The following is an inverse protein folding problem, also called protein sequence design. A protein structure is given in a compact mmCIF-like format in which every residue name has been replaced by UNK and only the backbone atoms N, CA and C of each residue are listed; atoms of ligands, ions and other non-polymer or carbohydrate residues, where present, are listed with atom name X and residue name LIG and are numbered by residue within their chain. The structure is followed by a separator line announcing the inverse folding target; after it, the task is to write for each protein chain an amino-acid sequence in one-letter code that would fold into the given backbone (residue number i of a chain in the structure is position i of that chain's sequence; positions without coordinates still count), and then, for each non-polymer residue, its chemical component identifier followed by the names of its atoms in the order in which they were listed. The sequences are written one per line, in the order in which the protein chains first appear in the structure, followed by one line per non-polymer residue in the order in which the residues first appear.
data_IF_806461947475
#
_entry.id   IF_806461947475
#
_cell.length_a   1.000
_cell.length_b   1.000
_cell.length_c   1.000
_cell.angle_alpha   90.00
_cell.angle_beta   90.00
_cell.angle_gamma   90.00
#
_symmetry.space_group_name_H-M   'P 1'
#
loop_
_entity.id
_entity.type
_entity.pdbx_description
1 polymer ?
#
# COMPACT_ATOMS: atom_id res chain seq x y z
N UNK A 1 0.99 -10.19 8.07
CA UNK A 1 2.26 -9.17 8.25
C UNK A 1 3.22 -9.69 7.89
N UNK A 2 3.19 -10.48 6.46
CA UNK A 2 3.94 -10.57 5.86
C UNK A 2 5.17 -9.71 5.12
N UNK A 3 4.72 -8.36 5.19
CA UNK A 3 5.32 -7.52 4.07
C UNK A 3 4.56 -5.74 4.82
N UNK A 4 4.33 -5.93 6.08
CA UNK A 4 4.70 -4.35 6.55
C UNK A 4 5.21 -3.50 5.82
N UNK A 5 6.44 -3.58 6.01
CA UNK A 5 7.11 -2.26 5.96
C UNK A 5 7.72 -2.46 4.05
N UNK A 6 6.89 -3.22 3.90
CA UNK A 6 7.42 -3.47 1.87
C UNK A 6 6.20 -2.46 1.45
N UNK A 7 4.75 -2.64 1.82
CA UNK A 7 3.59 -1.80 1.86
C UNK A 7 3.56 -0.79 2.41
N UNK A 8 3.89 -0.42 3.34
CA UNK A 8 4.03 0.62 4.58
C UNK A 8 5.23 1.90 3.97
N UNK A 9 6.07 1.44 3.85
CA UNK A 9 7.71 2.00 3.68
C UNK A 9 7.48 3.05 3.28
N UNK A 10 6.79 3.67 2.18
CA UNK A 10 6.51 4.66 1.81
C UNK A 10 6.06 5.92 2.72
N UNK A 11 4.70 5.40 3.26
CA UNK A 11 4.78 5.98 4.40
C UNK A 11 5.11 6.43 5.58
N UNK A 12 5.32 5.25 5.97
CA UNK A 12 6.51 5.57 6.66
C UNK A 12 7.74 6.59 6.91
N UNK A 13 8.30 6.65 5.72
CA UNK A 13 9.81 7.43 5.42
C UNK A 13 8.79 8.77 5.31
N UNK A 14 7.78 9.53 4.84
CA UNK A 14 6.79 10.24 4.97
C UNK A 14 6.44 10.78 6.45
N UNK A 15 6.17 9.46 6.70
CA UNK A 15 5.54 9.99 8.47
C UNK A 15 6.88 10.14 9.25
N UNK A 16 8.28 10.19 8.91
CA UNK A 16 9.16 10.68 9.52
C UNK A 16 9.78 11.88 8.95
N UNK A 17 9.90 12.51 7.98
CA UNK A 17 9.49 13.56 7.44
C UNK A 17 8.83 14.63 7.95
N UNK A 18 7.38 14.35 8.28
CA UNK A 18 6.65 14.99 9.08
C UNK A 18 7.39 15.14 10.72
N UNK A 19 7.95 14.20 11.22
CA UNK A 19 7.87 14.53 12.58
C UNK A 19 9.18 14.91 12.98
N UNK A 20 9.64 15.28 11.91
CA UNK A 20 11.31 16.01 11.85
C UNK A 20 10.44 17.52 11.49
N UNK A 21 10.03 17.68 10.41
CA UNK A 21 9.62 18.90 10.58
C UNK A 21 8.55 19.55 11.86
N UNK A 22 7.91 18.72 12.42
CA UNK A 22 6.97 18.62 13.72
C UNK A 22 8.11 19.20 14.67
N UNK A 23 9.55 18.38 15.03
CA UNK A 23 10.38 18.71 15.85
C UNK A 23 11.16 19.91 15.34
N UNK A 24 11.52 20.25 14.44
CA UNK A 24 11.78 21.65 13.80
C UNK A 24 11.39 22.84 14.20
N UNK A 25 9.60 22.95 13.91
CA UNK A 25 9.04 23.66 13.75
C UNK A 25 8.47 24.19 15.36
N UNK A 26 8.54 23.00 16.62
CA UNK A 26 8.33 22.78 17.95
C UNK A 26 9.58 23.35 18.95
N UNK A 27 10.68 23.55 18.02
CA UNK A 27 11.41 24.01 19.28
C UNK A 27 12.01 25.49 19.16
N UNK A 28 11.43 26.03 18.16
CA UNK A 28 11.07 27.62 17.59
C UNK A 28 10.78 28.78 18.65
N UNK A 29 11.57 29.79 18.70
CA UNK A 29 11.22 30.60 19.62
C UNK A 29 9.59 31.13 20.12
N UNK A 30 8.69 31.40 18.80
CA UNK A 30 7.35 31.51 18.88
C UNK A 30 6.99 30.66 19.78
N UNK A 31 7.40 29.06 19.21
CA UNK A 31 6.38 28.68 19.93
C UNK A 31 5.93 28.26 21.79
N UNK A 32 4.75 28.20 21.95
CA UNK A 32 4.44 27.98 23.42
C UNK A 32 5.87 26.52 24.11
N UNK A 33 6.09 26.76 25.70
CA UNK A 33 6.83 25.92 26.48
C UNK A 33 6.60 24.20 26.03
N UNK A 34 6.85 23.29 25.67
CA UNK A 34 6.88 21.93 25.17
C UNK A 34 5.80 21.41 24.03
N UNK A 35 5.49 22.53 22.94
CA UNK A 35 4.90 22.03 22.35
C UNK A 35 5.76 21.23 21.58
N UNK A 36 7.27 20.82 21.42
CA UNK A 36 7.73 20.02 20.31
C UNK A 36 7.31 18.44 21.33
N UNK A 37 6.86 18.61 22.67
CA UNK A 37 6.73 17.12 23.04
C UNK A 37 5.21 16.76 22.88
N UNK A 38 4.29 17.96 22.86
CA UNK A 38 2.75 17.31 22.40
C UNK A 38 2.93 17.30 20.99
N UNK A 39 3.34 18.12 20.27
CA UNK A 39 3.50 17.84 18.49
C UNK A 39 4.22 16.62 18.14
N UNK A 40 5.13 15.74 18.82
CA UNK A 40 5.38 15.07 18.50
C UNK A 40 4.72 13.52 19.11
N UNK A 41 4.39 13.89 20.03
CA UNK A 41 2.90 12.76 20.68
C UNK A 41 2.29 12.39 19.80
N UNK A 42 1.19 13.44 19.60
CA UNK A 42 -0.37 13.53 18.52
C UNK A 42 0.43 13.69 17.24
N UNK A 43 1.23 13.96 16.71
CA UNK A 43 1.84 14.01 15.30
C UNK A 43 1.77 12.35 15.10
N UNK A 44 2.64 11.57 15.94
CA UNK A 44 3.05 10.65 15.91
C UNK A 44 1.74 9.14 16.22
N UNK A 45 0.96 9.51 16.73
CA UNK A 45 -0.22 8.73 17.02
C UNK A 45 -1.07 9.19 16.45
N UNK A 46 -1.57 9.95 14.99
CA UNK A 46 -2.01 9.95 14.15
C UNK A 46 -1.17 9.18 12.89
N UNK A 47 0.19 9.06 12.71
CA UNK A 47 0.53 8.84 11.63
C UNK A 47 0.41 7.16 12.46
N UNK A 48 0.38 6.61 13.09
CA UNK A 48 0.09 5.62 13.61
C UNK A 48 -1.08 5.19 13.09
N UNK A 49 -2.19 5.75 13.46
CA UNK A 49 -3.54 5.24 13.50
C UNK A 49 -3.73 4.97 11.96
N UNK A 50 -3.05 6.06 10.83
CA UNK A 50 -3.25 6.02 9.49
C UNK A 50 -2.81 4.73 8.83
N UNK A 51 -1.48 4.97 9.48
CA UNK A 51 -0.27 3.18 8.78
C UNK A 51 -1.11 2.02 8.73
N UNK A 52 -1.34 1.89 10.42
CA UNK A 52 -2.32 0.62 10.83
C UNK A 52 -3.35 0.47 10.15
N UNK A 53 -4.58 1.64 10.09
CA UNK A 53 -5.61 1.42 9.37
C UNK A 53 -5.34 1.40 7.54
N UNK A 54 -4.38 2.09 7.09
CA UNK A 54 -4.17 2.12 5.56
C UNK A 54 -3.53 0.31 5.08
N UNK A 55 -2.88 -0.36 6.04
CA UNK A 55 -2.02 -1.58 6.17
C UNK A 55 -3.25 -3.13 6.03
N UNK A 56 -3.81 -2.49 7.22
CA UNK A 56 -5.32 -3.48 7.43
C UNK A 56 -6.14 -3.51 6.03
N UNK A 57 -6.78 -2.17 5.41
CA UNK A 57 -7.70 -2.44 4.67
C UNK A 57 -6.84 -3.02 3.30
N UNK A 58 -5.21 -2.47 3.31
CA UNK A 58 -4.57 -2.98 1.97
C UNK A 58 -4.62 -4.52 2.26
N UNK A 59 -4.63 -5.39 2.91
CA UNK A 59 -4.24 -7.01 3.28
C UNK A 59 -5.35 -7.19 3.05
N UNK A 60 -6.84 -6.75 3.44
CA UNK A 60 -7.67 -6.86 3.58
C UNK A 60 -7.93 -7.32 2.35
N UNK A 61 -8.19 -6.19 1.40
CA UNK A 61 -8.39 -6.55 -0.13
C UNK A 61 -7.21 -6.89 -0.59
N UNK A 62 -6.01 -7.31 -0.38
CA UNK A 62 -5.16 -8.58 -1.61
C UNK A 62 -5.91 -9.87 -1.08
N UNK A 63 -6.08 -10.12 -0.08
CA UNK A 63 -6.68 -11.07 0.55
C UNK A 63 -8.11 -11.93 0.06
N UNK A 64 -9.16 -10.31 -0.10
CA UNK A 64 -10.34 -10.67 -1.06
C UNK A 64 -9.87 -11.12 -2.58
N UNK A 65 -8.79 -10.58 -3.40
CA UNK A 65 -8.27 -10.63 -4.43
C UNK A 65 -8.14 -11.73 -4.62
N UNK A 66 -7.03 -12.51 -3.70
CA UNK A 66 -6.28 -13.53 -3.74
C UNK A 66 -7.43 -14.82 -3.99
N UNK A 67 -8.11 -14.61 -2.68
CA UNK A 67 -9.35 -16.25 -2.54
C UNK A 67 -10.10 -15.79 -3.77
N UNK A 68 -10.61 -14.41 -3.80
CA UNK A 68 -11.21 -14.65 -5.41
C UNK A 68 -10.90 -15.11 -6.62
N UNK A 69 -9.41 -15.11 -7.26
CA UNK A 69 -8.76 -15.52 -8.04
C UNK A 69 -8.68 -17.13 -7.62
N UNK A 70 -8.45 -17.26 -6.49
CA UNK A 70 -8.07 -18.87 -6.25
C UNK A 70 -9.57 -19.79 -6.44
N UNK A 71 -10.81 -19.20 -6.45
CA UNK A 71 -12.02 -19.60 -6.69
C UNK A 71 -12.81 -19.30 -7.76
N UNK A 72 -11.50 -19.07 -9.31
CA UNK A 72 -11.61 -18.93 -10.47
C UNK A 72 -12.53 -17.49 -10.61
N UNK A 73 -12.47 -16.81 -9.69
CA UNK A 73 -13.56 -15.51 -10.13
C UNK A 73 -12.17 -14.74 -11.03
N UNK A 74 -12.86 -13.65 -11.80
CA UNK A 74 -11.73 -12.62 -12.65
C UNK A 74 -11.59 -11.60 -11.47
N UNK A 75 -10.31 -11.80 -11.36
CA UNK A 75 -9.83 -9.84 -10.78
C UNK A 75 -9.40 -9.67 -12.06
N UNK A 76 -9.22 -8.06 -11.66
CA UNK A 76 -8.95 -6.59 -12.15
C UNK A 76 -8.18 -5.71 -11.87
N UNK A 77 -6.49 -5.97 -12.36
CA UNK A 77 -4.99 -5.18 -11.80
C UNK A 77 -4.62 -4.09 -12.80
N UNK A 78 -4.38 -3.09 -12.29
CA UNK A 78 -3.74 -2.08 -12.93
C UNK A 78 -2.66 -2.30 -13.59
N UNK A 79 -2.55 -1.81 -14.74
CA UNK A 79 -1.71 -1.67 -15.64
C UNK A 79 -0.01 -0.76 -15.52
N UNK A 80 0.85 -1.46 -15.49
CA UNK A 80 2.24 -0.32 -14.98
C UNK A 80 2.48 0.12 -16.75
N UNK A 81 2.05 -0.75 -17.41
CA UNK A 81 2.50 -0.27 -18.76
C UNK A 81 2.29 1.17 -19.19
N UNK A 82 3.28 2.41 -19.46
CA UNK A 82 3.04 3.66 -19.60
C UNK A 82 2.57 3.66 -20.96
N UNK A 83 0.95 4.02 -21.26
CA UNK A 83 0.40 5.10 -22.22
C UNK A 83 -0.30 4.63 -23.53
N UNK A 84 0.12 3.19 -23.51
CA UNK A 84 -0.66 2.38 -25.01
C UNK A 84 -1.30 1.59 -24.87
N UNK A 85 -1.35 0.87 -24.15
CA UNK A 85 -2.64 -0.74 -23.80
C UNK A 85 -3.16 -0.27 -22.32
N UNK A 86 -4.43 -1.05 -22.22
CA UNK A 86 -5.36 -1.11 -21.87
C UNK A 86 -4.99 -0.40 -20.02
N UNK A 87 -5.62 0.52 -19.51
CA UNK A 87 -5.42 0.45 -17.83
C UNK A 87 -5.43 -0.69 -16.89
N UNK A 88 -6.26 -1.34 -17.02
CA UNK A 88 -6.61 -2.71 -16.25
C UNK A 88 -6.54 -3.76 -17.30
N UNK A 89 -6.22 -5.25 -16.15
CA UNK A 89 -5.59 -6.29 -17.31
C UNK A 89 -6.46 -7.08 -16.26
N UNK A 90 -7.70 -7.80 -16.65
CA UNK A 90 -8.14 -9.58 -16.11
C UNK A 90 -7.66 -10.54 -16.30
N UNK A 91 -7.61 -10.92 -15.06
CA UNK A 91 -6.75 -11.57 -14.71
C UNK A 91 -7.60 -12.97 -14.01
N UNK A 92 -7.16 -14.13 -14.73
CA UNK A 92 -8.43 -15.42 -14.77
C UNK A 92 -7.43 -16.60 -14.73
N UNK A 93 -8.22 -17.57 -14.06
CA UNK A 93 -7.14 -18.96 -14.17
C UNK A 93 -7.26 -19.72 -15.66
N UNK A 94 -8.14 -19.19 -16.19
CA UNK A 94 -8.30 -19.92 -17.61
C UNK A 94 -7.38 -19.20 -18.62
N UNK A 95 -6.96 -18.23 -18.13
CA UNK A 95 -5.76 -17.38 -18.98
C UNK A 95 -4.43 -17.21 -18.44
N UNK A 96 -3.95 -18.62 -18.21
CA UNK A 96 -2.34 -19.38 -17.55
C UNK A 96 -1.92 -17.93 -16.39
N UNK A 97 -2.85 -17.71 -15.92
CA UNK A 97 -2.64 -16.60 -15.18
C UNK A 97 -2.16 -17.75 -13.37
N UNK A 98 -1.08 -17.44 -12.28
CA UNK A 98 -0.87 -18.35 -11.47
C UNK A 98 -0.65 -16.93 -10.67
N UNK A 99 -1.22 -17.34 -8.77
CA UNK A 99 -0.49 -17.00 -7.96
C UNK A 99 0.97 -17.10 -7.41
N UNK A 100 2.01 -15.85 -7.58
CA UNK A 100 2.91 -16.84 -6.81
C UNK A 100 3.54 -16.01 -5.64
N UNK A 101 3.00 -16.45 -4.48
CA UNK A 101 2.87 -15.26 -3.19
C UNK A 101 2.11 -14.60 -3.24
N UNK A 102 2.13 -12.99 -3.45
CA UNK A 102 1.93 -11.77 -3.31
C UNK A 102 1.34 -11.15 -4.92
N UNK A 103 2.13 -11.94 -6.37
CA UNK A 103 2.21 -11.74 -6.96
C UNK A 103 0.91 -12.51 -8.33
N UNK A 104 0.22 -11.99 -9.22
CA UNK A 104 0.22 -13.00 -10.39
C UNK A 104 0.95 -12.60 -11.31
N UNK A 105 1.22 -13.76 -11.76
CA UNK A 105 2.41 -14.08 -12.95
C UNK A 105 1.22 -14.91 -14.40
N UNK A 106 1.85 -14.74 -15.02
CA UNK A 106 1.23 -15.26 -16.94
C UNK A 106 2.64 -15.44 -17.38
N UNK A 107 3.09 -16.57 -18.40
CA UNK A 107 4.01 -16.40 -19.55
C UNK A 107 3.86 -15.62 -20.61
N UNK A 108 2.25 -15.43 -20.63
CA UNK A 108 2.29 -14.23 -21.53
C UNK A 108 2.22 -13.00 -21.02
N UNK A 109 2.52 -12.44 -19.68
CA UNK A 109 3.36 -10.96 -19.85
C UNK A 109 4.96 -10.88 -19.12
N UNK A 110 5.34 -10.34 -19.55
CA UNK A 110 6.43 -9.89 -18.97
C UNK A 110 6.81 -9.65 -17.21
N UNK A 111 5.52 -8.93 -16.91
CA UNK A 111 5.37 -8.77 -15.62
C UNK A 111 4.54 -9.28 -14.60
N UNK A 112 5.18 -9.34 -13.52
CA UNK A 112 4.25 -9.63 -11.95
C UNK A 112 3.34 -8.57 -12.03
N UNK A 113 2.14 -9.10 -11.53
CA UNK A 113 0.85 -7.80 -11.12
C UNK A 113 0.74 -8.11 -9.57
N UNK A 114 1.38 -6.99 -8.67
CA UNK A 114 1.16 -7.43 -7.21
C UNK A 114 -0.17 -7.19 -6.94
N UNK A 115 -0.66 -8.21 -5.56
CA UNK A 115 -2.27 -8.09 -5.61
C UNK A 115 -2.89 -7.11 -4.74
N UNK A 116 -2.08 -6.22 -4.62
CA UNK A 116 -2.16 -4.55 -3.76
C UNK A 116 -2.76 -3.80 -4.46
N UNK A 117 -2.61 -4.27 -5.75
CA UNK A 117 -3.14 -3.17 -7.07
C UNK A 117 -4.29 -3.43 -7.68
N UNK A 118 -4.99 -5.23 -7.23
CA UNK A 118 -6.41 -5.52 -7.91
C UNK A 118 -7.39 -5.39 -7.00
N UNK A 119 -8.20 -5.57 -7.76
CA UNK A 119 -9.73 -5.75 -7.00
C UNK A 119 -10.55 -6.84 -7.42
N UNK A 120 -11.58 -7.18 -7.10
CA UNK A 120 -12.74 -8.36 -7.40
C UNK A 120 -13.39 -7.86 -8.99
N UNK A 121 -13.82 -8.27 -9.44
CA UNK A 121 -15.02 -7.34 -10.10
C UNK A 121 -16.27 -7.51 -10.09
#
# INVERSE_FOLDING_TARGET
MKNFFYLEGAYLILGGIILLITLFVGTRPFMAKGAWKRGLLWVSLVIAIMVGLHYKITTSRMEAVQTAFENGQTVICESRMQRKVAQSVYITKENDWRLEGDNFVSPNYARPFFAARCIVE
#
